data_IF_750855964827
#
_entry.id   IF_750855964827
#
_cell.length_a   1.000
_cell.length_b   1.000
_cell.length_c   1.000
_cell.angle_alpha   90.00
_cell.angle_beta   90.00
_cell.angle_gamma   90.00
#
_symmetry.space_group_name_H-M   'P 1'
#
loop_
_entity.id
_entity.type
_entity.pdbx_description
1 polymer ?
#
# COMPACT_ATOMS: atom_id res chain seq x y z
N UNK A 1 13.84 -8.05 -21.46
CA UNK A 1 15.15 -8.00 -20.70
C UNK A 1 16.48 -8.30 -21.57
N UNK A 2 16.67 -7.33 -22.44
CA UNK A 2 17.61 -7.05 -23.63
C UNK A 2 18.47 -6.09 -23.54
N UNK A 3 19.79 -6.43 -22.88
CA UNK A 3 20.64 -5.05 -22.39
C UNK A 3 21.79 -5.49 -21.87
N UNK A 4 22.81 -5.80 -21.62
CA UNK A 4 24.20 -6.23 -21.11
C UNK A 4 25.27 -7.08 -21.35
N UNK A 5 25.78 -7.14 -22.88
CA UNK A 5 26.55 -7.74 -22.85
C UNK A 5 27.74 -7.49 -23.84
N UNK A 6 27.99 -6.11 -24.28
CA UNK A 6 28.48 -5.18 -24.84
C UNK A 6 30.03 -4.89 -24.31
N UNK A 7 30.99 -5.33 -23.69
CA UNK A 7 32.32 -4.32 -23.96
C UNK A 7 33.58 -5.95 -23.23
N UNK A 8 33.64 -6.17 -24.92
CA UNK A 8 35.31 -6.81 -23.99
C UNK A 8 36.05 -5.78 -24.88
N UNK A 9 37.05 -5.45 -23.72
CA UNK A 9 37.92 -4.32 -23.88
C UNK A 9 39.48 -5.34 -24.56
N UNK A 10 39.76 -4.33 -25.76
CA UNK A 10 40.54 -4.84 -26.57
C UNK A 10 41.70 -4.36 -25.99
N UNK A 11 42.87 -5.38 -25.80
CA UNK A 11 43.52 -5.18 -24.86
C UNK A 11 44.97 -5.13 -25.39
N UNK A 12 45.20 -4.03 -25.73
CA UNK A 12 46.44 -3.97 -26.91
C UNK A 12 47.57 -4.27 -26.14
N UNK A 13 48.67 -5.31 -26.66
CA UNK A 13 50.01 -5.46 -25.94
C UNK A 13 50.74 -4.57 -26.44
N UNK A 14 51.51 -3.45 -26.06
CA UNK A 14 52.23 -3.16 -26.12
C UNK A 14 53.78 -3.85 -26.70
N UNK A 15 54.40 -4.10 -27.53
CA UNK A 15 56.14 -4.70 -27.70
C UNK A 15 57.04 -3.82 -26.63
N UNK A 16 57.31 -4.33 -25.32
CA UNK A 16 58.38 -4.48 -24.61
C UNK A 16 59.81 -4.62 -25.70
N UNK A 17 60.20 -3.19 -25.98
CA UNK A 17 62.18 -3.24 -26.09
C UNK A 17 63.31 -4.00 -25.68
N UNK A 18 63.64 -4.93 -25.89
CA UNK A 18 64.07 -5.65 -25.31
C UNK A 18 65.89 -5.73 -26.07
N UNK A 19 66.97 -4.24 -25.15
CA UNK A 19 68.00 -3.89 -25.64
C UNK A 19 68.93 -5.30 -25.27
N UNK A 20 69.92 -4.80 -26.15
CA UNK A 20 70.55 -6.44 -26.41
C UNK A 20 71.00 -6.90 -25.44
N UNK A 21 71.08 -8.63 -25.07
CA UNK A 21 71.79 -9.34 -24.43
C UNK A 21 72.70 -9.84 -25.30
N UNK A 22 73.47 -8.70 -25.50
CA UNK A 22 75.01 -8.86 -25.76
C UNK A 22 76.60 -8.64 -24.86
N UNK A 23 75.85 -8.51 -24.23
CA UNK A 23 76.82 -8.67 -22.38
C UNK A 23 77.03 -10.03 -21.62
N UNK A 24 76.25 -10.78 -21.72
CA UNK A 24 75.49 -12.35 -20.82
C UNK A 24 76.08 -13.15 -21.66
N UNK A 25 76.40 -13.23 -22.95
CA UNK A 25 77.06 -14.52 -23.92
C UNK A 25 78.86 -14.79 -23.32
N UNK A 26 79.13 -13.29 -23.47
CA UNK A 26 80.43 -13.43 -22.86
C UNK A 26 81.09 -14.26 -21.76
N UNK A 27 80.28 -14.29 -20.68
CA UNK A 27 80.87 -14.79 -19.15
C UNK A 27 80.41 -16.36 -19.20
N UNK A 28 80.22 -16.82 -20.03
CA UNK A 28 79.29 -18.27 -20.15
C UNK A 28 80.50 -19.23 -20.88
N UNK A 29 81.64 -18.82 -21.37
CA UNK A 29 82.30 -19.68 -22.03
C UNK A 29 83.53 -20.32 -21.72
N UNK A 30 83.81 -19.88 -20.52
CA UNK A 30 84.89 -20.47 -19.44
C UNK A 30 84.56 -21.32 -18.27
N UNK A 31 83.20 -22.13 -18.52
CA UNK A 31 82.95 -23.16 -17.13
C UNK A 31 81.49 -24.27 -17.80
N UNK A 32 82.13 -25.51 -18.61
CA UNK A 32 81.95 -26.72 -18.93
C UNK A 32 79.78 -26.50 -17.86
N UNK A 33 80.20 -26.38 -16.55
CA UNK A 33 79.27 -26.35 -15.57
C UNK A 33 77.98 -25.60 -15.69
N UNK A 34 78.52 -24.73 -16.18
CA UNK A 34 77.34 -23.57 -16.32
C UNK A 34 76.49 -23.53 -17.69
N UNK A 35 76.95 -24.20 -18.65
CA UNK A 35 76.06 -24.52 -19.81
C UNK A 35 75.32 -25.76 -19.71
N UNK A 36 75.49 -26.90 -18.70
CA UNK A 36 75.04 -27.83 -18.42
C UNK A 36 73.68 -27.55 -17.64
N UNK A 37 74.23 -26.48 -16.61
CA UNK A 37 73.07 -25.76 -15.40
C UNK A 37 72.00 -25.48 -16.36
N UNK A 38 72.46 -24.57 -17.36
CA UNK A 38 71.46 -23.59 -18.48
C UNK A 38 70.39 -24.64 -19.18
N UNK A 39 71.05 -25.66 -19.65
CA UNK A 39 70.25 -26.81 -20.23
C UNK A 39 69.34 -27.57 -19.72
N UNK A 40 69.64 -27.73 -18.61
CA UNK A 40 69.13 -28.62 -17.50
C UNK A 40 67.62 -27.77 -16.97
N UNK A 41 67.98 -26.16 -17.12
CA UNK A 41 66.42 -25.28 -16.01
C UNK A 41 65.50 -25.27 -17.74
N UNK A 42 66.26 -25.11 -19.19
CA UNK A 42 65.68 -24.85 -19.87
C UNK A 42 64.58 -26.15 -20.15
N UNK A 43 65.14 -27.46 -19.93
CA UNK A 43 64.75 -28.65 -20.06
C UNK A 43 63.56 -28.70 -18.93
N UNK A 44 64.12 -28.01 -17.80
CA UNK A 44 62.63 -27.63 -16.38
C UNK A 44 61.62 -27.24 -16.45
N UNK A 45 62.35 -25.66 -17.07
CA UNK A 45 61.35 -24.47 -17.40
C UNK A 45 60.31 -25.01 -18.18
N UNK A 46 60.70 -25.65 -19.45
CA UNK A 46 59.54 -26.23 -20.42
C UNK A 46 58.69 -27.58 -20.06
N UNK A 47 59.21 -28.56 -19.28
CA UNK A 47 58.20 -29.16 -18.82
C UNK A 47 57.31 -28.92 -18.00
N UNK A 48 57.85 -27.45 -17.03
CA UNK A 48 56.69 -27.12 -15.62
C UNK A 48 55.87 -25.90 -16.94
N UNK A 49 56.18 -25.48 -17.65
CA UNK A 49 55.09 -24.90 -18.35
C UNK A 49 54.28 -25.79 -19.53
N UNK A 50 55.01 -26.99 -19.72
CA UNK A 50 53.81 -28.01 -20.09
C UNK A 50 53.00 -28.50 -19.83
N UNK A 51 53.39 -28.82 -18.50
CA UNK A 51 52.75 -29.36 -17.30
C UNK A 51 51.26 -28.31 -16.55
N UNK A 52 51.76 -26.90 -16.42
CA UNK A 52 50.95 -25.96 -15.81
C UNK A 52 49.92 -25.77 -17.41
N UNK A 53 50.22 -25.79 -18.41
CA UNK A 53 49.53 -25.63 -19.82
C UNK A 53 48.64 -26.95 -19.84
N UNK A 54 48.70 -28.10 -19.48
CA UNK A 54 47.46 -29.07 -19.37
C UNK A 54 46.93 -29.02 -18.33
N UNK A 55 47.16 -28.54 -16.79
CA UNK A 55 46.61 -28.23 -15.85
C UNK A 55 45.58 -26.99 -16.61
N UNK A 56 45.99 -26.19 -17.00
CA UNK A 56 44.84 -24.93 -17.71
C UNK A 56 43.84 -25.50 -18.53
N UNK A 57 44.42 -26.27 -19.55
CA UNK A 57 43.64 -26.93 -20.32
C UNK A 57 42.69 -27.75 -19.73
N UNK A 58 42.85 -28.52 -18.82
CA UNK A 58 41.96 -29.29 -18.07
C UNK A 58 41.03 -28.68 -17.37
N UNK A 59 41.22 -27.39 -16.71
CA UNK A 59 40.11 -26.44 -15.82
C UNK A 59 39.36 -25.74 -16.66
N UNK A 60 39.94 -25.23 -17.46
CA UNK A 60 38.98 -24.57 -18.98
C UNK A 60 38.29 -25.54 -19.77
N UNK A 61 38.06 -27.19 -20.15
CA UNK A 61 37.24 -27.80 -20.53
C UNK A 61 36.20 -28.12 -19.04
N UNK A 62 36.91 -28.25 -18.43
CA UNK A 62 36.23 -28.51 -16.98
C UNK A 62 34.92 -27.18 -16.63
N UNK A 63 35.55 -26.36 -16.51
CA UNK A 63 34.79 -25.07 -16.52
C UNK A 63 33.40 -24.69 -17.73
N UNK A 64 34.49 -25.12 -19.62
CA UNK A 64 33.26 -25.72 -20.66
C UNK A 64 32.34 -26.58 -19.62
N UNK A 65 32.55 -27.32 -19.56
CA UNK A 65 31.50 -28.44 -19.07
C UNK A 65 30.74 -28.48 -18.04
N UNK A 66 30.72 -27.57 -16.90
CA UNK A 66 29.63 -26.67 -15.88
C UNK A 66 28.56 -25.44 -16.39
N UNK A 67 29.32 -25.16 -17.62
CA UNK A 67 28.66 -23.85 -17.83
C UNK A 67 28.05 -24.05 -19.06
N UNK A 68 28.36 -25.92 -19.86
CA UNK A 68 27.20 -26.54 -20.83
C UNK A 68 26.19 -27.10 -19.98
N UNK A 69 26.21 -27.54 -18.58
CA UNK A 69 25.41 -28.51 -17.98
C UNK A 69 24.66 -26.89 -17.21
N UNK A 70 25.21 -25.63 -16.56
CA UNK A 70 24.30 -25.04 -16.33
C UNK A 70 23.14 -24.81 -17.33
N UNK A 71 23.67 -24.05 -18.65
CA UNK A 71 23.11 -23.86 -19.73
C UNK A 71 21.92 -25.35 -19.83
N UNK A 72 22.11 -26.45 -19.84
CA UNK A 72 21.19 -27.40 -20.07
C UNK A 72 20.20 -27.43 -18.76
N UNK A 73 20.62 -27.16 -17.61
CA UNK A 73 19.67 -26.70 -16.69
C UNK A 73 18.51 -25.82 -16.91
N UNK A 74 18.87 -25.04 -17.42
CA UNK A 74 18.43 -23.26 -17.38
C UNK A 74 17.60 -23.50 -17.78
N UNK A 75 17.97 -24.18 -19.59
CA UNK A 75 16.80 -24.94 -20.74
C UNK A 75 15.78 -25.82 -20.36
N UNK A 76 16.01 -26.63 -19.31
CA UNK A 76 15.20 -27.77 -18.64
C UNK A 76 13.90 -26.59 -17.80
N UNK A 77 14.58 -26.22 -17.15
CA UNK A 77 14.03 -25.17 -16.26
C UNK A 77 12.77 -23.85 -16.43
N UNK A 78 13.48 -24.05 -17.54
CA UNK A 78 12.49 -22.81 -18.15
C UNK A 78 11.32 -23.65 -19.22
N UNK A 79 11.86 -24.63 -19.70
CA UNK A 79 10.60 -25.59 -20.91
C UNK A 79 9.91 -25.67 -19.28
N UNK A 80 10.09 -26.60 -18.69
CA UNK A 80 9.32 -26.85 -17.30
C UNK A 80 8.41 -25.47 -16.90
N UNK A 81 9.46 -24.45 -16.63
CA UNK A 81 7.90 -23.16 -16.36
C UNK A 81 6.94 -22.84 -17.34
N UNK A 82 7.73 -22.59 -18.87
CA UNK A 82 6.88 -23.23 -19.75
C UNK A 82 5.39 -24.17 -19.61
N UNK A 83 5.81 -25.27 -20.01
CA UNK A 83 4.78 -26.25 -19.25
C UNK A 83 3.95 -25.62 -18.47
N UNK A 84 4.38 -25.68 -17.32
CA UNK A 84 3.27 -25.42 -16.22
C UNK A 84 2.94 -24.25 -16.24
N UNK A 85 3.33 -23.35 -16.48
CA UNK A 85 2.52 -21.84 -17.14
C UNK A 85 1.33 -22.49 -17.95
N UNK A 86 1.76 -22.87 -19.06
CA UNK A 86 0.54 -23.36 -20.17
C UNK A 86 -0.21 -24.34 -20.08
N UNK A 87 0.21 -24.89 -18.67
CA UNK A 87 -0.71 -26.39 -18.39
C UNK A 87 -2.36 -25.51 -17.94
N UNK A 88 -3.20 -26.43 -17.89
CA UNK A 88 -4.53 -25.26 -17.76
C UNK A 88 -4.37 -25.22 -16.38
N UNK A 89 -4.30 -26.15 -15.48
CA UNK A 89 -4.02 -26.00 -14.31
C UNK A 89 -3.67 -24.74 -13.66
N UNK A 90 -2.97 -24.09 -14.08
CA UNK A 90 -1.82 -22.68 -13.55
C UNK A 90 -3.23 -21.59 -14.09
N UNK A 91 -3.78 -21.80 -15.30
CA UNK A 91 -4.36 -20.37 -15.81
C UNK A 91 -5.96 -21.05 -15.16
N UNK A 92 -6.41 -21.75 -14.81
CA UNK A 92 -7.24 -22.28 -13.71
C UNK A 92 -7.07 -21.36 -12.43
N UNK A 93 -6.09 -21.37 -11.81
CA UNK A 93 -5.78 -21.49 -10.72
C UNK A 93 -5.35 -19.53 -10.45
N UNK A 94 -4.42 -19.26 -11.66
CA UNK A 94 -5.34 -17.65 -11.87
C UNK A 94 -6.42 -17.05 -12.28
N UNK A 95 -7.36 -17.49 -13.11
CA UNK A 95 -8.78 -17.53 -12.80
C UNK A 95 -9.81 -17.68 -11.79
N UNK A 96 -9.30 -18.17 -10.96
CA UNK A 96 -9.74 -18.44 -9.91
C UNK A 96 -9.76 -17.54 -8.19
N UNK A 97 -8.07 -17.01 -8.56
CA UNK A 97 -7.57 -16.22 -7.44
C UNK A 97 -8.10 -14.64 -8.22
N UNK A 98 -7.95 -14.57 -9.34
CA UNK A 98 -8.83 -13.28 -9.94
C UNK A 98 -10.49 -13.07 -9.49
N UNK A 99 -11.16 -14.23 -10.07
CA UNK A 99 -12.34 -14.29 -9.29
C UNK A 99 -12.88 -14.34 -7.96
N UNK A 100 -12.23 -14.75 -7.34
CA UNK A 100 -12.27 -14.82 -5.94
C UNK A 100 -11.67 -13.35 -5.17
N UNK A 101 -10.98 -12.74 -5.25
CA UNK A 101 -10.71 -11.28 -5.78
C UNK A 101 -11.93 -10.50 -5.66
N UNK A 102 -12.46 -10.68 -7.14
CA UNK A 102 -13.67 -10.02 -8.10
C UNK A 102 -14.60 -10.20 -6.79
N UNK A 103 -15.27 -11.20 -6.32
CA UNK A 103 -15.98 -11.56 -5.85
C UNK A 103 -16.16 -10.95 -4.30
N UNK A 104 -14.70 -11.18 -3.45
CA UNK A 104 -14.17 -10.50 -2.14
C UNK A 104 -14.94 -9.08 -2.51
N UNK A 105 -14.30 -8.10 -3.27
CA UNK A 105 -14.71 -6.63 -3.53
C UNK A 105 -15.99 -5.96 -4.10
N UNK A 106 -16.90 -6.88 -4.24
CA UNK A 106 -17.87 -6.82 -4.80
C UNK A 106 -18.27 -6.90 -3.59
N UNK A 107 -18.43 -7.82 -2.57
CA UNK A 107 -18.85 -7.88 -1.05
C UNK A 107 -18.94 -6.84 -0.22
N UNK A 108 -17.81 -6.33 -0.17
CA UNK A 108 -17.37 -5.21 0.53
C UNK A 108 -17.70 -4.33 0.03
N UNK A 109 -17.73 -4.08 -1.00
CA UNK A 109 -18.10 -2.90 -2.00
C UNK A 109 -19.95 -2.51 -1.29
N UNK A 110 -20.41 -3.94 -1.81
CA UNK A 110 -21.74 -3.92 -1.14
C UNK A 110 -22.22 -3.65 0.47
N UNK A 111 -21.05 -4.07 1.63
CA UNK A 111 -21.23 -3.36 2.41
C UNK A 111 -21.08 -2.12 2.46
N UNK A 112 -19.94 -1.02 2.16
CA UNK A 112 -20.27 0.09 2.02
C UNK A 112 -21.06 1.23 1.56
N UNK A 113 -21.81 0.53 0.74
CA UNK A 113 -22.68 0.94 0.30
C UNK A 113 -24.33 1.19 1.10
N UNK A 114 -24.47 0.05 1.99
CA UNK A 114 -25.82 -0.14 2.72
C UNK A 114 -25.28 0.76 4.09
N UNK A 115 -23.82 0.64 4.53
CA UNK A 115 -23.56 1.99 5.44
C UNK A 115 -23.92 2.87 4.57
N UNK A 116 -23.14 3.64 3.75
CA UNK A 116 -23.59 4.90 3.31
C UNK A 116 -24.92 5.27 2.81
N UNK A 117 -26.23 4.12 2.65
CA UNK A 117 -27.15 4.53 2.51
C UNK A 117 -27.72 4.62 3.78
N UNK A 118 -27.09 3.82 5.18
CA UNK A 118 -27.76 4.14 6.59
C UNK A 118 -27.36 5.89 6.87
N UNK A 119 -26.30 6.15 6.92
CA UNK A 119 -26.06 8.01 6.46
C UNK A 119 -26.76 8.72 5.99
N UNK A 120 -27.74 8.31 4.92
CA UNK A 120 -28.48 8.87 4.10
C UNK A 120 -29.76 9.74 5.01
N UNK A 121 -29.85 10.60 4.92
CA UNK A 121 -31.16 11.15 6.17
C UNK A 121 -32.74 10.42 5.43
N UNK A 122 -33.18 10.23 5.98
CA UNK A 122 -34.85 9.62 6.26
C UNK A 122 -35.86 9.83 5.54
N UNK A 123 -35.88 11.04 5.13
CA UNK A 123 -36.79 11.81 4.42
C UNK A 123 -37.01 11.62 3.07
N UNK A 124 -36.15 10.80 2.21
CA UNK A 124 -35.85 11.32 0.75
C UNK A 124 -36.54 10.21 0.34
N UNK A 125 -37.32 10.63 -0.86
CA UNK A 125 -38.19 9.55 -2.03
C UNK A 125 -36.77 8.77 -2.38
N UNK A 126 -35.89 9.17 -2.91
CA UNK A 126 -34.56 8.20 -3.23
C UNK A 126 -33.85 7.40 -2.36
N UNK A 127 -34.27 7.56 -1.42
CA UNK A 127 -33.69 6.42 -0.13
C UNK A 127 -34.33 5.26 -0.64
N UNK A 128 -35.84 5.34 -0.71
CA UNK A 128 -36.97 3.86 -1.23
C UNK A 128 -36.42 3.37 -2.74
N UNK A 129 -35.87 4.45 -3.73
CA UNK A 129 -35.61 3.79 -4.70
C UNK A 129 -33.98 3.41 -4.32
N UNK A 130 -33.20 3.98 -4.05
CA UNK A 130 -31.92 3.54 -3.80
C UNK A 130 -31.67 2.03 -2.37
N UNK A 131 -32.93 1.75 -1.64
CA UNK A 131 -33.15 0.08 -0.52
C UNK A 131 -33.51 -0.89 -1.63
N UNK A 132 -34.52 -0.48 -2.99
CA UNK A 132 -34.94 -1.03 -4.18
C UNK A 132 -33.88 -1.64 -4.83
N UNK A 133 -32.98 -1.28 -5.34
CA UNK A 133 -31.81 -1.51 -6.06
C UNK A 133 -30.82 -2.21 -5.66
N UNK A 134 -30.66 -1.91 -3.85
CA UNK A 134 -30.16 -2.25 -3.22
C UNK A 134 -30.43 -3.81 -2.83
N UNK A 135 -31.84 -4.17 -2.91
CA UNK A 135 -32.08 -5.56 -2.67
C UNK A 135 -32.21 -6.53 -4.11
N UNK A 136 -32.59 -5.61 -5.13
CA UNK A 136 -31.56 -6.14 -6.51
C UNK A 136 -30.30 -6.45 -6.75
N UNK A 137 -29.75 -6.07 -6.04
CA UNK A 137 -28.08 -6.17 -5.91
C UNK A 137 -27.94 -7.77 -5.16
N UNK A 138 -28.58 -7.64 -4.14
CA UNK A 138 -28.61 -9.01 -3.11
C UNK A 138 -29.19 -10.06 -4.01
N UNK A 139 -30.50 -9.83 -4.65
CA UNK A 139 -30.86 -11.02 -5.70
C UNK A 139 -29.63 -11.32 -6.73
N UNK A 140 -29.01 -10.78 -7.03
CA UNK A 140 -28.27 -11.18 -8.14
C UNK A 140 -27.10 -11.68 -7.55
N UNK A 141 -26.23 -11.16 -6.41
CA UNK A 141 -25.55 -12.03 -5.42
C UNK A 141 -25.52 -13.40 -5.12
N UNK A 142 -27.49 -13.36 -4.50
CA UNK A 142 -27.27 -14.96 -4.59
C UNK A 142 -27.82 -15.80 -5.49
N UNK A 143 -28.31 -15.08 -6.94
CA UNK A 143 -28.16 -16.16 -7.98
C UNK A 143 -26.79 -16.06 -8.90
N UNK A 144 -25.85 -15.65 -7.90
CA UNK A 144 -24.20 -16.06 -8.44
C UNK A 144 -23.95 -14.62 -9.70
N UNK A 145 -24.49 -13.88 -10.26
CA UNK A 145 -24.88 -13.18 -11.37
C UNK A 145 -23.73 -11.89 -10.72
N UNK A 146 -23.01 -12.42 -10.52
CA UNK A 146 -21.80 -11.05 -10.10
C UNK A 146 -21.57 -10.23 -11.42
N UNK A 147 -21.75 -10.27 -12.12
CA UNK A 147 -21.48 -9.23 -13.54
C UNK A 147 -22.88 -8.37 -13.35
N UNK A 148 -24.02 -8.87 -13.24
CA UNK A 148 -24.80 -7.71 -13.04
C UNK A 148 -24.88 -7.05 -11.59
N UNK A 149 -24.56 -7.51 -10.71
CA UNK A 149 -24.59 -7.03 -8.85
C UNK A 149 -23.46 -6.15 -9.34
N UNK A 150 -22.14 -6.67 -9.97
CA UNK A 150 -21.26 -5.09 -9.81
C UNK A 150 -21.45 -4.36 -10.59
N UNK A 151 -22.68 -4.35 -11.82
CA UNK A 151 -22.90 -3.24 -12.81
C UNK A 151 -23.83 -2.16 -11.87
N UNK A 152 -24.44 -3.12 -11.22
CA UNK A 152 -25.79 -2.08 -10.15
C UNK A 152 -25.27 -1.71 -9.46
N UNK A 153 -24.42 -2.53 -8.59
CA UNK A 153 -23.91 -1.71 -7.19
C UNK A 153 -22.95 -0.57 -7.68
N UNK A 154 -22.17 -0.52 -8.61
CA UNK A 154 -21.44 0.50 -9.47
C UNK A 154 -22.33 2.17 -9.76
N UNK A 155 -23.59 1.52 -10.00
CA UNK A 155 -24.49 2.64 -10.62
C UNK A 155 -24.92 3.40 -9.53
N UNK A 156 -25.32 2.45 -8.68
CA UNK A 156 -25.89 3.30 -7.54
C UNK A 156 -25.14 3.20 -6.47
N UNK A 157 -24.00 3.19 -6.50
CA UNK A 157 -22.81 4.12 -5.74
C UNK A 157 -22.94 5.32 -6.43
N UNK A 158 -22.48 5.72 -7.50
CA UNK A 158 -22.67 7.12 -8.46
C UNK A 158 -23.84 7.45 -7.79
N UNK A 159 -25.06 7.29 -8.41
CA UNK A 159 -25.85 8.07 -7.85
C UNK A 159 -26.49 8.73 -6.49
N UNK A 160 -26.02 7.21 -5.72
CA UNK A 160 -25.85 7.83 -4.18
C UNK A 160 -24.68 8.97 -3.88
N UNK A 161 -23.68 9.21 -4.54
CA UNK A 161 -23.15 10.04 -4.20
C UNK A 161 -23.17 11.44 -4.82
N UNK A 162 -23.98 11.36 -6.39
CA UNK A 162 -24.77 12.31 -6.91
C UNK A 162 -25.82 12.85 -5.81
N UNK A 163 -26.65 12.07 -5.17
CA UNK A 163 -27.53 12.75 -4.45
C UNK A 163 -27.19 13.19 -2.87
N UNK A 164 -26.09 12.39 -2.54
CA UNK A 164 -25.65 13.10 -1.26
C UNK A 164 -24.96 14.75 -1.41
N UNK A 165 -24.56 14.86 -2.91
CA UNK A 165 -23.85 15.78 -3.04
C UNK A 165 -25.00 17.15 -3.28
N UNK A 166 -26.15 16.87 -3.85
CA UNK A 166 -27.36 17.87 -4.04
C UNK A 166 -27.75 18.04 -2.57
N UNK A 167 -28.11 17.38 -1.81
CA UNK A 167 -28.83 17.72 -0.68
C UNK A 167 -27.78 18.18 -0.07
N UNK A 168 -26.22 18.21 0.18
CA UNK A 168 -25.24 19.07 0.56
C UNK A 168 -25.30 20.55 0.23
N UNK A 169 -25.32 20.53 -0.78
CA UNK A 169 -25.69 22.08 -1.09
C UNK A 169 -26.71 22.29 -1.14
N UNK A 170 -28.17 21.83 -1.01
CA UNK A 170 -29.28 22.54 -0.95
C UNK A 170 -29.55 23.23 0.49
N UNK A 171 -28.81 22.25 1.63
CA UNK A 171 -29.00 22.42 2.95
C UNK A 171 -28.15 23.59 3.19
N UNK A 172 -27.02 23.67 2.56
CA UNK A 172 -26.39 24.90 3.19
C UNK A 172 -26.56 25.95 2.87
N UNK A 173 -27.42 26.23 1.56
CA UNK A 173 -28.13 27.35 1.24
C UNK A 173 -29.33 27.79 1.89
N UNK A 174 -30.21 27.51 2.98
CA UNK A 174 -30.93 27.32 2.86
C UNK A 174 -30.82 27.87 4.61
N UNK A 175 -29.69 27.67 4.99
CA UNK A 175 -29.14 28.30 6.41
C UNK A 175 -28.12 29.31 6.38
N UNK A 176 -27.43 29.48 4.86
CA UNK A 176 -26.50 30.71 4.83
C UNK A 176 -27.16 32.03 4.39
N UNK A 177 -28.79 32.01 4.08
CA UNK A 177 -29.63 33.15 3.64
C UNK A 177 -30.25 33.78 5.06
N UNK A 178 -30.16 33.58 6.18
CA UNK A 178 -30.43 33.68 7.60
C UNK A 178 -29.34 34.37 8.43
N UNK A 179 -27.95 34.03 8.01
CA UNK A 179 -27.22 33.95 8.97
C UNK A 179 -26.09 35.67 8.52
N UNK A 180 -25.50 36.03 9.65
CA UNK A 180 -24.92 37.40 9.27
C UNK A 180 -23.14 36.59 8.50
N UNK A 181 -22.88 37.35 7.29
CA UNK A 181 -21.71 37.08 6.78
C UNK A 181 -20.44 37.77 7.72
N UNK A 182 -19.57 36.69 8.08
CA UNK A 182 -18.71 37.64 9.03
C UNK A 182 -17.59 36.39 9.24
N UNK A 183 -16.34 36.70 9.03
CA UNK A 183 -15.17 35.79 8.84
C UNK A 183 -14.29 35.51 10.54
N UNK A 184 -14.67 36.59 10.99
CA UNK A 184 -14.01 36.72 12.86
C UNK A 184 -14.86 35.73 13.57
N UNK A 185 -14.53 35.39 14.50
CA UNK A 185 -14.94 34.47 15.56
C UNK A 185 -15.47 35.26 16.82
N UNK A 186 -16.37 34.98 17.76
CA UNK A 186 -17.46 35.93 18.66
C UNK A 186 -16.42 35.96 19.50
N UNK A 187 -16.02 37.03 19.78
CA UNK A 187 -15.12 36.85 21.57
C UNK A 187 -15.70 36.48 22.36
N UNK A 188 -17.07 35.83 22.84
CA UNK A 188 -17.32 35.20 23.53
C UNK A 188 -19.09 34.56 23.06
N UNK A 189 -19.39 33.70 23.76
CA UNK A 189 -20.72 32.60 23.63
C UNK A 189 -20.53 32.25 22.63
N UNK A 190 -21.90 32.10 21.95
CA UNK A 190 -22.52 31.70 20.92
C UNK A 190 -22.62 32.28 19.85
N UNK A 191 -21.86 32.29 18.60
CA UNK A 191 -22.57 32.37 16.95
C UNK A 191 -22.94 31.60 16.18
N UNK A 192 -23.85 32.12 15.26
CA UNK A 192 -24.00 31.30 14.18
C UNK A 192 -24.06 32.22 12.88
N UNK A 193 -22.80 32.09 12.12
CA UNK A 193 -22.67 32.97 11.07
C UNK A 193 -22.25 32.11 9.86
N UNK A 194 -22.13 33.03 8.57
CA UNK A 194 -21.48 32.57 6.84
C UNK A 194 -20.17 32.79 7.01
N UNK A 195 -19.51 32.06 7.06
CA UNK A 195 -17.93 32.19 6.27
C UNK A 195 -17.59 31.92 5.37
N UNK A 196 -16.89 33.17 4.80
CA UNK A 196 -16.52 33.13 3.64
C UNK A 196 -15.18 32.48 3.17
N UNK A 197 -14.75 31.81 2.66
CA UNK A 197 -13.74 30.56 2.02
C UNK A 197 -13.74 30.46 0.47
N UNK A 198 -12.52 31.59 0.20
CA UNK A 198 -12.08 31.44 -1.64
C UNK A 198 -13.37 31.56 -2.38
N UNK A 199 -14.85 32.33 -1.92
CA UNK A 199 -15.93 33.06 -2.64
C UNK A 199 -17.34 31.67 -2.63
N UNK A 200 -16.76 30.72 -1.31
CA UNK A 200 -17.93 29.68 -1.17
C UNK A 200 -18.14 29.99 0.31
N UNK A 201 -19.39 30.29 0.85
CA UNK A 201 -20.22 31.02 1.88
C UNK A 201 -20.66 29.02 2.40
N UNK A 202 -19.92 29.00 4.12
CA UNK A 202 -20.34 28.08 4.85
C UNK A 202 -21.15 28.83 6.04
N UNK A 203 -22.21 28.27 6.64
CA UNK A 203 -22.30 28.25 7.79
C UNK A 203 -21.85 27.26 8.81
N UNK A 204 -22.05 28.00 10.10
CA UNK A 204 -20.95 27.55 11.56
C UNK A 204 -21.95 27.98 12.24
N UNK A 205 -21.89 27.11 13.11
CA UNK A 205 -22.32 27.04 14.74
C UNK A 205 -20.51 27.38 15.69
N UNK A 206 -20.52 28.54 16.07
CA UNK A 206 -19.03 28.60 16.63
C UNK A 206 -19.22 29.05 17.97
N UNK A 207 -18.93 28.34 19.17
CA UNK A 207 -18.79 28.58 20.78
C UNK A 207 -17.23 28.81 21.26
N UNK A 208 -17.36 30.41 21.88
CA UNK A 208 -16.09 31.14 22.11
C UNK A 208 -16.39 31.06 23.68
N UNK A 209 -14.87 30.10 24.21
CA UNK A 209 -15.10 30.64 25.70
C UNK A 209 -13.48 31.34 25.93
N UNK A 210 -13.29 31.73 26.91
CA UNK A 210 -12.20 32.11 27.64
C UNK A 210 -11.86 31.10 28.72
N UNK A 211 -10.46 30.59 28.06
CA UNK A 211 -9.86 29.60 28.88
C UNK A 211 -9.17 29.83 30.30
N UNK A 212 -9.15 31.44 31.00
CA UNK A 212 -9.16 31.62 32.07
C UNK A 212 -10.32 31.60 33.02
N UNK A 213 -11.22 31.44 32.57
CA UNK A 213 -13.08 30.85 33.32
C UNK A 213 -13.38 29.92 32.34
N UNK A 214 -13.11 28.80 31.62
CA UNK A 214 -13.69 27.89 30.97
C UNK A 214 -12.62 26.67 30.95
N UNK A 215 -13.57 25.57 31.49
CA UNK A 215 -12.82 24.42 31.56
C UNK A 215 -13.43 23.37 30.17
N UNK A 216 -12.26 22.53 29.60
CA UNK A 216 -12.66 21.87 28.69
C UNK A 216 -12.93 20.39 29.33
N UNK A 217 -13.71 19.41 29.29
CA UNK A 217 -14.10 18.21 29.86
C UNK A 217 -14.30 17.16 28.84
N UNK A 218 -13.11 16.48 29.11
CA UNK A 218 -13.38 15.45 28.04
C UNK A 218 -13.79 13.82 28.41
N UNK A 219 -15.34 13.43 28.37
CA UNK A 219 -16.14 12.66 29.00
C UNK A 219 -16.70 11.56 27.90
N UNK A 220 -16.58 10.19 28.63
CA UNK A 220 -16.96 8.73 28.11
C UNK A 220 -18.14 8.41 28.32
N UNK A 221 -19.34 7.71 28.03
CA UNK A 221 -20.21 7.43 28.65
C UNK A 221 -19.53 6.13 29.44
N UNK A 222 -18.44 5.39 28.95
CA UNK A 222 -17.74 4.76 29.89
C UNK A 222 -17.05 4.81 31.21
N UNK A 223 -16.87 4.28 32.00
CA UNK A 223 -15.01 4.63 33.43
C UNK A 223 -13.91 3.52 32.73
N UNK A 224 -14.23 2.79 31.88
CA UNK A 224 -12.93 1.80 31.75
C UNK A 224 -13.29 1.31 30.12
N UNK A 225 -12.09 0.59 29.81
CA UNK A 225 -11.96 -0.45 28.19
C UNK A 225 -13.18 -0.62 27.90
N UNK A 226 -13.33 -0.38 26.83
CA UNK A 226 -14.84 -0.87 26.14
C UNK A 226 -14.37 -1.33 24.76
N UNK A 227 -14.57 -2.73 24.05
CA UNK A 227 -14.38 -2.88 22.92
C UNK A 227 -15.26 -3.46 22.11
N UNK A 228 -16.48 -3.54 22.59
CA UNK A 228 -17.81 -3.77 21.83
C UNK A 228 -19.07 -3.48 22.88
N UNK A 229 -20.45 -3.36 22.45
CA UNK A 229 -21.62 -2.43 22.66
C UNK A 229 -20.94 -2.16 24.17
N UNK A 230 -20.45 -0.72 23.73
CA UNK A 230 -20.23 0.18 24.68
C UNK A 230 -21.26 1.43 25.13
N UNK A 231 -21.56 1.62 25.86
CA UNK A 231 -22.78 2.41 26.33
C UNK A 231 -22.42 3.94 25.29
N UNK A 232 -23.47 4.61 24.85
CA UNK A 232 -23.29 6.18 24.08
C UNK A 232 -24.19 7.19 25.18
N UNK A 233 -24.14 7.91 24.59
CA UNK A 233 -25.05 8.87 25.46
C UNK A 233 -25.08 10.34 24.72
N UNK A 234 -26.62 11.02 24.24
CA UNK A 234 -26.59 12.17 23.58
C UNK A 234 -25.92 13.45 23.72
N UNK A 235 -25.29 14.14 22.93
CA UNK A 235 -24.17 14.63 23.25
C UNK A 235 -25.01 15.89 24.47
N UNK A 236 -26.63 16.06 24.44
CA UNK A 236 -27.22 17.26 25.30
C UNK A 236 -27.12 16.26 26.66
N UNK A 237 -27.37 14.77 26.97
CA UNK A 237 -26.80 13.98 28.13
C UNK A 237 -25.33 14.50 28.96
N UNK A 238 -24.13 14.80 28.22
CA UNK A 238 -22.94 14.63 28.14
C UNK A 238 -22.92 16.44 28.78
N UNK A 239 -23.55 16.89 27.90
CA UNK A 239 -23.57 18.52 28.43
C UNK A 239 -24.62 19.05 29.94
N UNK A 240 -25.19 18.11 29.91
CA UNK A 240 -25.88 18.33 31.20
C UNK A 240 -25.63 17.66 32.30
N UNK A 241 -24.72 16.38 32.43
CA UNK A 241 -23.97 15.89 33.49
C UNK A 241 -22.89 16.64 34.42
N UNK A 242 -22.59 17.47 33.14
CA UNK A 242 -21.04 17.96 33.50
C UNK A 242 -21.50 19.42 33.85
N UNK A 243 -22.71 19.74 33.85
CA UNK A 243 -23.16 21.20 34.01
C UNK A 243 -22.31 22.53 32.74
N UNK A 244 -22.10 21.52 31.76
CA UNK A 244 -21.45 22.34 30.87
C UNK A 244 -22.34 23.55 30.09
N UNK A 245 -21.92 24.33 29.61
CA UNK A 245 -22.63 25.00 28.59
C UNK A 245 -22.91 25.25 27.01
N UNK A 246 -21.89 23.85 27.08
CA UNK A 246 -21.44 23.42 25.30
C UNK A 246 -20.77 22.27 25.38
N UNK A 247 -21.25 21.97 24.06
CA UNK A 247 -20.72 20.35 23.97
C UNK A 247 -20.24 20.44 22.53
N UNK A 248 -19.43 19.30 22.19
CA UNK A 248 -19.31 18.87 20.36
C UNK A 248 -18.51 17.66 20.83
N UNK A 249 -18.71 16.83 19.63
CA UNK A 249 -18.68 15.08 19.82
C UNK A 249 -17.12 15.02 19.08
N UNK A 250 -16.61 14.26 20.13
CA UNK A 250 -15.21 13.61 20.29
C UNK A 250 -14.83 13.13 19.09
N UNK A 251 -14.32 11.80 19.41
CA UNK A 251 -13.77 10.80 18.76
C UNK A 251 -14.78 9.83 17.76
N UNK A 252 -14.34 9.72 16.55
CA UNK A 252 -15.53 8.54 15.73
C UNK A 252 -15.70 7.48 16.92
N UNK A 253 -16.70 6.63 16.32
CA UNK A 253 -17.07 5.41 17.09
C UNK A 253 -17.52 4.44 15.71
N UNK A 254 -17.28 3.40 16.30
CA UNK A 254 -18.16 2.48 15.38
C UNK A 254 -19.82 2.38 15.57
N UNK A 255 -21.08 2.84 14.85
CA UNK A 255 -22.48 3.05 15.05
C UNK A 255 -22.68 1.09 14.88
N UNK A 256 -24.00 1.05 15.62
CA UNK A 256 -24.46 0.41 15.68
C UNK A 256 -25.17 -0.02 14.46
N UNK A 257 -25.20 0.35 13.46
CA UNK A 257 -26.30 0.22 12.49
C UNK A 257 -25.24 -0.19 10.90
N UNK A 258 -23.95 -0.30 11.47
CA UNK A 258 -22.74 -0.50 10.18
C UNK A 258 -22.19 -1.70 10.66
N UNK A 259 -22.46 -2.51 9.77
CA UNK A 259 -21.63 -4.13 9.42
C UNK A 259 -20.80 -4.47 9.68
N UNK A 260 -20.14 -3.11 9.37
CA UNK A 260 -18.11 -3.26 9.24
C UNK A 260 -18.14 -3.23 10.79
N UNK A 261 -19.27 -2.51 11.76
CA UNK A 261 -18.80 -2.88 13.26
C UNK A 261 -19.25 -3.72 13.92
N UNK A 262 -19.59 -4.77 13.24
CA UNK A 262 -19.73 -6.30 14.00
C UNK A 262 -18.47 -6.35 15.08
N UNK A 263 -18.77 -6.71 15.79
CA UNK A 263 -18.13 -7.13 17.56
C UNK A 263 -17.20 -6.08 17.65
N UNK A 264 -17.81 -4.51 17.26
CA UNK A 264 -16.93 -3.41 18.06
C UNK A 264 -17.87 -2.01 18.15
N UNK A 265 -19.59 -2.57 18.49
CA UNK A 265 -20.08 -1.55 18.36
C UNK A 265 -19.63 -0.53 19.39
N UNK A 266 -20.26 0.52 19.07
CA UNK A 266 -20.14 2.01 19.88
C UNK A 266 -18.95 2.12 20.64
N UNK A 267 -17.97 1.16 20.54
CA UNK A 267 -16.35 1.13 20.87
C UNK A 267 -15.78 2.17 19.61
N UNK A 268 -14.74 2.89 20.31
CA UNK A 268 -13.31 3.75 19.48
C UNK A 268 -11.99 3.33 20.07
N UNK A 269 -11.29 3.11 18.78
CA UNK A 269 -9.64 2.74 18.93
C UNK A 269 -8.61 4.11 19.31
N UNK A 270 -9.03 5.41 19.62
CA UNK A 270 -8.37 6.47 19.89
C UNK A 270 -8.60 6.24 21.43
N UNK A 271 -6.82 6.53 21.71
CA UNK A 271 -6.53 6.52 23.33
C UNK A 271 -7.21 7.76 24.04
N UNK A 272 -8.20 7.65 24.93
CA UNK A 272 -8.40 9.04 25.28
C UNK A 272 -8.85 8.86 26.86
N UNK A 273 -8.45 9.96 27.62
CA UNK A 273 -8.23 10.25 28.73
C UNK A 273 -9.62 11.22 29.36
N UNK A 274 -10.33 10.15 30.48
CA UNK A 274 -11.68 10.98 30.25
C UNK A 274 -11.45 11.84 31.83
N UNK A 275 -12.88 12.36 32.55
CA UNK A 275 -13.02 13.19 33.22
C UNK A 275 -11.87 13.03 34.84
N UNK A 276 -12.56 11.47 34.85
CA UNK A 276 -11.74 10.46 36.09
C UNK A 276 -10.47 10.38 35.88
N UNK A 277 -9.90 11.06 34.90
CA UNK A 277 -8.49 11.33 34.68
C UNK A 277 -7.59 9.39 34.52
N UNK A 278 -8.36 8.72 33.62
CA UNK A 278 -8.39 7.50 33.24
C UNK A 278 -8.04 7.22 31.77
N UNK A 279 -7.10 6.65 31.41
CA UNK A 279 -6.87 6.36 29.97
C UNK A 279 -7.69 4.65 29.86
N UNK A 280 -8.59 5.38 28.38
CA UNK A 280 -9.63 4.30 28.11
C UNK A 280 -9.16 3.86 26.47
#
# INVERSE_FOLDING_TARGET
MENSVKEAKKIVFNPLKIHPLKYLLKAFHRNPRFYIASIIWSIVSTAVGLLLFFQLQARYSAEQTKTKTLNTQLAKIEKSLKTIKGRDEYKINESLKQQFKDNHDLLQGTILVYEAMVDFPATDKKLVEFKTRFAKILSYLSDTNNSSASSELKKLKEDLETERKAQIASDSVSGIVSAPSLNTPPGSGFSRQAVDVNGNKYLVDIVAGNLGSTRVIVDTATDGDCRDNCPVLSLGEYVARNGAYAGINGSYFCPSDYPSCAGKTNSFDTLVMNKSKKYI
#
